data_IF_573044087051
#
_entry.id   IF_573044087051
#
_cell.length_a   1.000
_cell.length_b   1.000
_cell.length_c   1.000
_cell.angle_alpha   90.00
_cell.angle_beta   90.00
_cell.angle_gamma   90.00
#
_symmetry.space_group_name_H-M   'P 1'
#
loop_
_entity.id
_entity.type
_entity.pdbx_description
1 polymer ?
#
# COMPACT_ATOMS: atom_id res chain seq x y z
N UNK A 1 16.31 38.19 30.54
CA UNK A 1 16.89 36.70 30.23
C UNK A 1 16.09 35.93 30.09
N UNK A 2 15.44 35.39 31.10
CA UNK A 2 13.93 34.12 31.31
C UNK A 2 13.06 34.71 30.12
N UNK A 3 12.50 35.78 29.82
CA UNK A 3 11.61 35.62 28.94
C UNK A 3 11.77 35.91 27.35
N UNK A 4 13.27 35.94 27.01
CA UNK A 4 13.64 35.48 25.79
C UNK A 4 13.80 34.49 25.89
N UNK A 5 14.38 33.51 26.78
CA UNK A 5 14.96 31.82 26.67
C UNK A 5 13.14 31.47 26.28
N UNK A 6 12.45 31.78 27.02
CA UNK A 6 11.11 31.25 27.00
C UNK A 6 10.64 31.31 25.54
N UNK A 7 10.38 32.70 24.80
CA UNK A 7 10.14 32.81 23.65
C UNK A 7 10.66 32.30 22.62
N UNK A 8 12.19 31.71 22.68
CA UNK A 8 12.79 31.22 22.22
C UNK A 8 12.24 29.54 22.25
N UNK A 9 12.17 28.96 23.03
CA UNK A 9 11.61 27.76 23.34
C UNK A 9 10.39 27.54 22.50
N UNK A 10 9.20 28.29 22.35
CA UNK A 10 8.21 28.47 22.20
C UNK A 10 8.09 28.70 20.57
N UNK A 11 8.71 29.50 20.20
CA UNK A 11 9.15 29.65 18.66
C UNK A 11 10.34 28.18 17.90
N UNK A 12 11.16 27.24 19.10
CA UNK A 12 11.43 26.23 18.21
C UNK A 12 10.11 24.76 18.29
N UNK A 13 9.54 24.92 19.37
CA UNK A 13 8.61 24.10 19.49
C UNK A 13 7.16 24.70 18.32
N UNK A 14 7.08 25.49 18.16
CA UNK A 14 6.33 25.73 17.41
C UNK A 14 6.34 25.18 15.73
N UNK A 15 7.89 25.74 15.24
CA UNK A 15 8.77 25.18 14.50
C UNK A 15 8.66 23.53 14.32
N UNK A 16 8.81 22.96 15.14
CA UNK A 16 8.95 21.68 15.31
C UNK A 16 7.35 21.38 14.95
N UNK A 17 6.46 21.85 15.19
CA UNK A 17 4.88 21.37 15.33
C UNK A 17 4.68 21.43 13.96
N UNK A 18 5.16 22.68 13.01
CA UNK A 18 4.70 23.21 11.47
C UNK A 18 5.62 22.28 10.92
N UNK A 19 6.09 21.38 11.40
CA UNK A 19 7.34 20.53 10.13
C UNK A 19 6.43 18.96 10.13
N UNK A 20 5.24 18.99 11.47
CA UNK A 20 4.33 17.68 10.73
C UNK A 20 3.35 17.81 10.34
N UNK A 21 3.02 19.36 10.06
CA UNK A 21 1.65 19.64 9.09
C UNK A 21 1.73 19.11 8.06
N UNK A 22 1.29 18.12 6.83
CA UNK A 22 0.91 17.95 5.64
C UNK A 22 0.92 19.13 4.45
N UNK A 23 1.74 19.46 3.59
CA UNK A 23 1.90 19.79 2.67
C UNK A 23 0.92 20.02 2.11
N UNK A 24 0.31 21.17 1.29
CA UNK A 24 -0.48 21.10 -0.03
C UNK A 24 -0.74 19.54 -0.87
N UNK A 25 0.47 20.10 -1.67
CA UNK A 25 1.45 18.47 -2.36
C UNK A 25 0.75 17.52 -1.61
N UNK A 26 1.29 16.94 -0.40
CA UNK A 26 1.17 15.76 -0.01
C UNK A 26 -0.29 15.30 0.00
N UNK A 27 -1.90 16.25 0.25
CA UNK A 27 -3.02 16.06 -0.11
C UNK A 27 -3.11 15.42 -1.64
N UNK A 28 -2.52 15.53 -2.07
CA UNK A 28 -2.85 15.48 -3.92
C UNK A 28 -1.99 13.82 -4.36
N UNK A 29 -0.81 13.74 -2.90
CA UNK A 29 -0.25 12.42 -3.37
C UNK A 29 -1.23 11.31 -2.78
N UNK A 30 -2.06 11.61 -1.43
CA UNK A 30 -3.42 10.52 -1.32
C UNK A 30 -3.89 10.75 -2.19
N UNK A 31 -4.75 11.23 -2.69
CA UNK A 31 -5.84 11.57 -3.41
C UNK A 31 -5.73 10.86 -5.08
N UNK A 32 -4.12 10.84 -5.63
CA UNK A 32 -3.76 9.83 -6.45
C UNK A 32 -3.18 8.68 -6.77
N UNK A 33 -2.89 8.29 -5.71
CA UNK A 33 -2.07 7.05 -5.18
C UNK A 33 -2.57 6.00 -4.91
N UNK A 34 -3.24 4.55 -5.12
CA UNK A 34 -3.49 3.35 -5.19
C UNK A 34 -1.92 2.57 -4.70
N UNK A 35 -2.29 2.09 -3.83
CA UNK A 35 -0.67 1.06 -3.03
C UNK A 35 -1.49 -0.40 -3.36
N UNK A 36 -0.58 -1.36 -3.21
CA UNK A 36 -0.91 -2.86 -3.22
C UNK A 36 -0.30 -2.93 -1.70
N UNK A 37 -0.58 -4.11 -1.04
CA UNK A 37 -0.54 -4.41 -0.04
C UNK A 37 -1.23 -6.35 0.21
N UNK A 38 0.47 -6.70 0.11
CA UNK A 38 0.45 -8.44 0.25
C UNK A 38 1.00 -8.74 1.86
N UNK A 39 0.10 -9.75 2.07
CA UNK A 39 0.43 -10.28 3.77
C UNK A 39 0.52 -11.83 3.54
N UNK A 40 2.14 -12.58 3.82
CA UNK A 40 2.20 -13.53 3.54
C UNK A 40 1.28 -14.43 4.82
N UNK A 41 1.25 -15.63 4.83
CA UNK A 41 0.73 -16.43 5.95
C UNK A 41 1.32 -16.91 6.83
N UNK A 42 2.51 -16.56 6.92
CA UNK A 42 3.66 -16.63 8.16
C UNK A 42 4.82 -15.96 7.94
N UNK A 43 5.97 -16.16 8.37
CA UNK A 43 7.22 -15.31 8.18
C UNK A 43 8.14 -16.76 7.93
N UNK A 44 7.66 -17.54 7.77
CA UNK A 44 8.46 -18.81 7.06
C UNK A 44 9.26 -18.79 5.62
N UNK A 45 10.32 -19.27 5.14
CA UNK A 45 11.24 -18.85 4.07
C UNK A 45 10.30 -19.18 3.07
N UNK A 46 9.28 -19.92 3.13
CA UNK A 46 8.55 -20.55 1.93
C UNK A 46 7.35 -19.49 1.71
N UNK A 47 6.59 -19.17 3.13
CA UNK A 47 5.52 -18.29 2.63
C UNK A 47 6.05 -16.90 2.07
N UNK A 48 7.39 -16.84 2.42
CA UNK A 48 7.78 -15.36 2.39
C UNK A 48 7.64 -15.36 0.78
N UNK A 49 8.46 -16.46 0.02
CA UNK A 49 8.06 -17.27 -1.15
C UNK A 49 7.24 -16.80 -2.51
N UNK A 50 6.34 -17.35 -1.52
CA UNK A 50 4.88 -17.65 -1.82
C UNK A 50 4.32 -16.36 -2.25
N UNK A 51 4.95 -15.54 -1.12
CA UNK A 51 4.08 -14.04 -0.95
C UNK A 51 4.87 -13.22 -1.99
N UNK A 52 5.91 -13.48 -2.81
CA UNK A 52 6.57 -12.92 -3.90
C UNK A 52 5.99 -13.54 -5.14
N UNK A 53 5.66 -14.48 -5.16
CA UNK A 53 5.02 -14.95 -6.61
C UNK A 53 3.68 -14.83 -6.76
N UNK A 54 2.90 -14.47 -5.47
CA UNK A 54 1.38 -14.10 -5.45
C UNK A 54 1.23 -12.71 -6.11
N UNK A 55 2.82 -11.56 -5.65
CA UNK A 55 3.03 -10.27 -5.87
C UNK A 55 3.37 -9.98 -7.11
N UNK A 56 3.87 -10.80 -7.91
CA UNK A 56 4.27 -10.55 -9.17
C UNK A 56 2.77 -10.88 -10.29
N UNK A 57 2.35 -12.22 -9.82
CA UNK A 57 1.08 -12.54 -11.08
C UNK A 57 0.00 -11.12 -10.72
N UNK A 58 0.12 -10.48 -9.24
CA UNK A 58 -1.43 -9.52 -9.14
C UNK A 58 -0.67 -8.44 -10.00
N UNK A 59 0.42 -8.01 -9.93
CA UNK A 59 0.92 -6.39 -10.73
C UNK A 59 0.82 -7.12 -12.14
N UNK A 60 1.00 -7.95 -12.43
CA UNK A 60 0.81 -7.92 -13.80
C UNK A 60 -0.70 -8.03 -14.58
N UNK A 61 -1.62 -9.05 -13.42
CA UNK A 61 -2.79 -8.80 -13.67
C UNK A 61 -3.34 -7.53 -13.66
N UNK A 62 -2.87 -6.45 -12.45
CA UNK A 62 -3.86 -5.65 -12.00
C UNK A 62 -3.06 -4.45 -13.26
N UNK A 63 -2.35 -4.49 -13.63
CA UNK A 63 -1.54 -3.24 -15.32
C UNK A 63 -2.09 -3.56 -15.91
N UNK A 64 -3.19 -4.91 -16.41
CA UNK A 64 -3.66 -4.97 -17.30
C UNK A 64 -4.88 -4.26 -16.97
N UNK A 65 -5.64 -4.35 -15.87
CA UNK A 65 -6.87 -3.93 -15.61
C UNK A 65 -7.09 -2.94 -15.41
N UNK A 66 -5.63 -1.58 -15.22
CA UNK A 66 -5.74 -0.48 -15.08
C UNK A 66 -4.61 0.46 -15.94
N UNK A 67 -4.38 -0.26 -17.35
CA UNK A 67 -4.32 0.08 -18.15
C UNK A 67 -4.42 1.17 -18.93
N UNK A 68 -6.14 1.21 -19.53
CA UNK A 68 -6.37 2.86 -19.81
C UNK A 68 -7.31 3.29 -18.63
N UNK A 69 -6.96 3.41 -17.51
CA UNK A 69 -7.32 4.51 -16.66
C UNK A 69 -6.48 5.80 -16.18
N UNK A 70 -6.75 6.76 -16.90
CA UNK A 70 -6.64 7.85 -16.45
C UNK A 70 -6.50 8.69 -14.97
N UNK A 71 -7.06 8.51 -14.35
CA UNK A 71 -7.65 8.71 -13.24
C UNK A 71 -7.94 7.90 -12.07
N UNK A 72 -7.51 8.17 -10.74
CA UNK A 72 -7.16 7.24 -9.45
C UNK A 72 -8.82 6.97 -9.88
N UNK A 73 -9.48 7.28 -9.70
CA UNK A 73 -10.97 6.77 -9.58
C UNK A 73 -11.68 5.98 -10.51
N UNK A 74 -11.34 5.94 -11.77
CA UNK A 74 -11.53 4.72 -13.09
C UNK A 74 -10.78 3.58 -12.20
N UNK A 75 -9.27 3.54 -11.98
CA UNK A 75 -8.22 2.79 -11.56
C UNK A 75 -9.04 2.06 -10.34
N UNK A 76 -9.54 2.78 -9.30
CA UNK A 76 -10.19 2.11 -8.18
C UNK A 76 -11.52 1.68 -8.84
N UNK A 77 -12.31 1.65 -9.38
CA UNK A 77 -13.52 1.42 -10.44
C UNK A 77 -12.84 0.18 -10.98
N UNK A 78 -12.21 0.00 -11.75
CA UNK A 78 -11.51 -1.16 -12.40
C UNK A 78 -11.30 -2.15 -11.63
N UNK A 79 -10.64 -1.58 -10.66
CA UNK A 79 -10.00 -3.07 -9.68
C UNK A 79 -11.34 -3.52 -8.61
N UNK A 80 -11.90 -2.64 -8.45
CA UNK A 80 -13.33 -2.83 -7.58
C UNK A 80 -14.54 -3.67 -8.27
N UNK A 81 -14.46 -3.74 -9.34
CA UNK A 81 -15.32 -4.43 -10.59
C UNK A 81 -14.49 -6.04 -10.97
N UNK A 82 -13.11 -6.02 -10.16
CA UNK A 82 -11.89 -7.26 -10.85
C UNK A 82 -11.71 -7.87 -9.79
N UNK A 83 -12.23 -7.25 -8.50
CA UNK A 83 -11.72 -8.13 -6.73
C UNK A 83 -11.59 -9.56 -7.16
N UNK A 84 -12.43 -10.32 -8.14
CA UNK A 84 -12.63 -11.90 -7.42
C UNK A 84 -11.47 -12.34 -8.52
N UNK A 85 -11.40 -11.77 -9.47
CA UNK A 85 -10.11 -12.26 -10.68
C UNK A 85 -8.75 -11.91 -10.25
N UNK A 86 -8.49 -11.14 -9.37
CA UNK A 86 -7.45 -10.43 -8.62
C UNK A 86 -7.47 -11.86 -7.19
N UNK A 87 -8.26 -11.90 -6.92
CA UNK A 87 -8.52 -13.37 -6.27
C UNK A 87 -8.05 -14.67 -6.84
N UNK A 88 -8.21 -14.93 -7.49
CA UNK A 88 -9.01 -16.16 -8.19
C UNK A 88 -6.88 -16.22 -8.55
N UNK A 89 -6.24 -15.05 -9.24
CA UNK A 89 -5.18 -15.26 -9.53
C UNK A 89 -4.23 -15.54 -8.16
N UNK A 90 -4.12 -14.66 -6.76
CA UNK A 90 -3.80 -14.97 -5.77
C UNK A 90 -4.05 -16.45 -5.24
N UNK A 91 -5.49 -16.51 -5.24
CA UNK A 91 -5.37 -18.44 -5.05
C UNK A 91 -4.75 -19.05 -5.79
N UNK A 92 -5.32 -18.64 -7.65
CA UNK A 92 -4.36 -20.07 -8.82
C UNK A 92 -3.10 -20.14 -7.99
N UNK A 93 -1.96 -19.27 -7.89
CA UNK A 93 -0.39 -19.03 -7.28
C UNK A 93 -0.45 -20.14 -6.27
N UNK A 94 -1.11 -20.12 -5.64
CA UNK A 94 -0.86 -20.75 -4.23
C UNK A 94 -0.97 -22.10 -3.95
N UNK A 95 -2.77 -22.36 -4.68
CA UNK A 95 -2.41 -23.78 -5.12
C UNK A 95 -1.54 -24.27 -6.22
N UNK A 96 -1.25 -23.81 -7.20
CA UNK A 96 -0.39 -24.39 -8.37
C UNK A 96 1.52 -24.54 -7.18
N UNK A 97 1.99 -23.79 -6.02
CA UNK A 97 2.76 -23.65 -5.44
C UNK A 97 2.35 -24.77 -4.09
N UNK A 98 1.59 -25.34 -4.56
CA UNK A 98 1.18 -26.49 -3.62
C UNK A 98 0.33 -26.00 -2.06
N UNK A 99 0.18 -24.83 -2.06
CA UNK A 99 -0.73 -24.19 -0.67
C UNK A 99 -2.13 -24.47 -0.88
N UNK A 100 -2.55 -25.54 -1.51
CA UNK A 100 -4.32 -25.60 -1.93
C UNK A 100 -5.36 -25.31 -0.49
N UNK A 101 -4.84 -25.42 0.90
CA UNK A 101 -5.57 -25.27 1.81
C UNK A 101 -5.42 -23.17 2.46
N UNK A 102 -4.63 -22.42 1.73
CA UNK A 102 -4.78 -21.14 1.91
C UNK A 102 -5.35 -20.59 1.41
N UNK A 103 -6.50 -19.78 2.05
CA UNK A 103 -7.48 -18.84 1.56
C UNK A 103 -6.36 -18.03 1.15
N UNK A 104 -7.21 -17.30 0.35
CA UNK A 104 -6.66 -15.75 -0.12
C UNK A 104 -7.86 -14.80 -0.13
N UNK A 105 -7.80 -13.47 0.42
CA UNK A 105 -8.65 -12.60 0.58
C UNK A 105 -8.22 -11.36 -0.07
N UNK A 106 -8.98 -10.77 -0.93
CA UNK A 106 -8.71 -9.43 -1.73
C UNK A 106 -9.89 -8.63 -1.93
N UNK A 107 -9.38 -7.27 -1.27
CA UNK A 107 -10.07 -6.32 -0.84
C UNK A 107 -9.58 -4.81 -1.22
N UNK A 108 -10.24 -3.65 -1.57
CA UNK A 108 -10.06 -2.59 -1.60
C UNK A 108 -10.37 -1.87 -0.50
N UNK A 109 -9.20 -1.09 -0.11
CA UNK A 109 -9.57 -0.68 1.64
C UNK A 109 -8.90 0.62 1.66
N UNK A 110 -9.15 1.15 2.52
CA UNK A 110 -8.21 2.48 2.87
C UNK A 110 -7.51 2.32 4.32
N UNK A 111 -5.80 2.10 4.12
CA UNK A 111 -5.37 1.55 4.85
C UNK A 111 -4.06 2.87 5.42
N UNK A 112 -3.68 2.96 6.69
CA UNK A 112 -2.78 3.77 6.64
C UNK A 112 -1.25 3.69 7.10
N UNK A 113 -0.14 3.82 6.22
CA UNK A 113 0.79 4.15 5.91
C UNK A 113 1.77 5.40 6.67
N UNK A 114 2.78 4.54 7.28
CA UNK A 114 3.77 4.91 7.54
C UNK A 114 4.79 6.18 6.15
N UNK A 115 5.67 7.05 6.53
CA UNK A 115 6.23 7.72 5.47
C UNK A 115 7.44 6.55 4.62
N UNK A 116 7.08 6.44 3.50
CA UNK A 116 8.06 5.68 2.87
C UNK A 116 8.96 6.26 1.47
N UNK A 117 9.96 6.28 1.51
CA UNK A 117 11.23 6.91 0.39
C UNK A 117 10.67 5.90 -0.76
N UNK A 118 11.23 6.48 -1.90
CA UNK A 118 11.72 5.67 -2.96
C UNK A 118 12.59 6.16 -3.44
N UNK A 119 13.35 5.98 -4.21
CA UNK A 119 14.49 6.45 -5.66
C UNK A 119 14.09 7.58 -5.34
N UNK A 120 13.00 8.30 -6.51
CA UNK A 120 12.65 9.34 -7.43
C UNK A 120 11.38 9.98 -6.30
N UNK A 121 10.66 9.12 -5.61
CA UNK A 121 9.64 10.09 -4.94
C UNK A 121 9.46 9.57 -3.51
N UNK A 122 9.03 10.69 -2.22
CA UNK A 122 9.10 10.25 -0.79
C UNK A 122 7.32 10.05 -0.97
N UNK A 123 6.48 9.20 -0.46
CA UNK A 123 5.24 8.84 -0.07
C UNK A 123 5.04 9.35 1.76
N UNK A 124 4.28 10.32 1.83
CA UNK A 124 4.19 10.72 3.35
C UNK A 124 2.82 10.13 3.87
N UNK A 125 3.64 10.25 5.21
CA UNK A 125 2.68 9.05 6.11
C UNK A 125 1.18 9.82 5.84
N UNK A 126 0.28 8.78 6.29
CA UNK A 126 -1.30 9.02 6.04
C UNK A 126 -1.98 7.89 4.97
N UNK A 127 -3.74 8.00 4.94
CA UNK A 127 -4.20 7.08 4.89
C UNK A 127 -4.26 7.43 3.07
N UNK A 128 -4.46 5.79 2.52
CA UNK A 128 -4.27 5.76 1.15
C UNK A 128 -5.08 4.42 0.62
N UNK A 129 -5.64 4.85 -0.12
CA UNK A 129 -6.53 3.84 -1.02
C UNK A 129 -5.59 2.15 -1.19
N UNK A 130 -6.01 1.14 -0.69
CA UNK A 130 -5.08 0.43 -1.00
C UNK A 130 -5.26 -0.93 -1.59
N UNK A 131 -5.01 -2.27 -2.41
CA UNK A 131 -5.67 -2.59 -2.94
C UNK A 131 -4.53 -4.67 -1.76
N UNK A 132 -5.40 -4.92 -1.02
CA UNK A 132 -4.81 -5.45 -0.01
C UNK A 132 -5.22 -7.04 -0.38
N UNK A 133 -4.08 -7.73 -0.56
CA UNK A 133 -4.30 -9.52 -0.75
C UNK A 133 -3.51 -9.86 0.54
N UNK A 134 -4.49 -10.89 1.31
CA UNK A 134 -4.42 -11.27 2.67
C UNK A 134 -4.27 -13.16 1.54
N UNK A 135 -2.86 -14.02 2.52
CA UNK A 135 -2.70 -14.90 1.98
C UNK A 135 -2.92 -15.79 3.52
N UNK A 136 -3.87 -16.86 3.25
CA UNK A 136 -4.06 -17.91 4.53
C UNK A 136 -3.96 -17.02 5.90
N UNK A 137 -3.78 -17.22 6.75
CA UNK A 137 -3.87 -16.58 8.12
C UNK A 137 -3.47 -14.78 7.97
N UNK A 138 -2.50 -14.49 7.33
CA UNK A 138 -1.95 -13.00 7.41
C UNK A 138 -1.35 -12.50 8.76
N UNK A 139 -0.13 -13.91 9.26
CA UNK A 139 0.44 -13.49 10.46
C UNK A 139 1.49 -12.65 9.86
N UNK A 140 2.42 -13.17 8.46
CA UNK A 140 3.61 -12.90 7.96
C UNK A 140 4.06 -11.56 7.79
N UNK A 141 5.29 -10.95 7.33
CA UNK A 141 5.52 -9.46 6.62
C UNK A 141 4.86 -9.28 5.66
N UNK A 142 4.45 -8.21 5.77
CA UNK A 142 3.76 -7.33 4.72
C UNK A 142 4.75 -6.94 3.08
N UNK A 143 4.48 -6.85 2.27
CA UNK A 143 4.62 -6.34 0.58
C UNK A 143 4.19 -4.89 0.29
N UNK A 144 4.64 -3.81 0.30
CA UNK A 144 4.04 -2.91 0.12
C UNK A 144 4.72 -1.88 -1.37
N UNK A 145 3.25 -1.84 -2.30
CA UNK A 145 4.30 -1.09 -3.85
C UNK A 145 3.37 0.20 -3.69
N UNK A 146 3.68 0.74 -4.81
CA UNK A 146 2.41 1.51 -5.48
C UNK A 146 1.65 0.64 -7.17
N UNK A 147 0.84 0.86 -6.84
CA UNK A 147 -0.56 0.75 -7.61
C UNK A 147 -0.62 1.26 -9.39
N UNK A 148 -0.24 2.42 -8.62
CA UNK A 148 -1.32 3.93 -9.49
C UNK A 148 -0.44 5.14 -8.69
N UNK A 149 -0.50 6.08 -9.54
CA UNK A 149 0.19 6.10 -11.45
C UNK A 149 0.97 5.06 -11.54
N UNK A 150 0.99 4.54 -12.78
CA UNK A 150 2.02 3.87 -13.33
C UNK A 150 3.45 4.19 -13.49
#
# INVERSE_FOLDING_TARGET
MKKILVICIAILAALALYSFIPTPGDFNLYDNVIRLHIIANSNTDADQVLKLDVRDAVLDTVADLVADAATKEEAEKALLLSLDIINDVASGVAGASGYKNYKTETSLTTEYYSEKRYENIALPAGNYTSLRVVIGEGDGENWWCVLFPK
#
